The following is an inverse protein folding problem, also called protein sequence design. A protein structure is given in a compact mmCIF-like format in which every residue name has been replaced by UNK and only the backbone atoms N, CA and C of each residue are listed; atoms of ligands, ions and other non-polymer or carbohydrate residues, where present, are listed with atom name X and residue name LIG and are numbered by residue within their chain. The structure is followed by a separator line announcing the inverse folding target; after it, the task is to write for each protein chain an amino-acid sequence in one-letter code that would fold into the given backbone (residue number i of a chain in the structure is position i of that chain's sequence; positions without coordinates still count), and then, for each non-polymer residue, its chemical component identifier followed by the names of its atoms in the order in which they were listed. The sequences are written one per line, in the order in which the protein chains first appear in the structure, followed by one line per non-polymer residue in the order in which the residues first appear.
data_IF_393057320388
#
_entry.id   IF_393057320388
#
_cell.length_a   1.000
_cell.length_b   1.000
_cell.length_c   1.000
_cell.angle_alpha   90.00
_cell.angle_beta   90.00
_cell.angle_gamma   90.00
#
_symmetry.space_group_name_H-M   'P 1'
#
loop_
_entity.id
_entity.type
_entity.pdbx_description
1 polymer ?
#
# COMPACT_ATOMS: atom_id res chain seq x y z
N UNK A 1 -32.00 9.19 -15.51
CA UNK A 1 -30.70 10.67 -15.46
C UNK A 1 -30.38 10.89 -16.32
N UNK A 2 -30.49 12.23 -16.34
CA UNK A 2 -30.14 13.33 -17.23
C UNK A 2 -28.79 13.69 -18.23
N UNK A 3 -28.45 14.09 -19.22
CA UNK A 3 -26.92 14.23 -19.39
C UNK A 3 -26.32 15.42 -18.46
N UNK A 4 -27.21 16.39 -17.72
CA UNK A 4 -26.60 17.20 -17.01
C UNK A 4 -26.14 16.77 -15.84
N UNK A 5 -27.11 15.67 -15.12
CA UNK A 5 -26.75 15.03 -13.98
C UNK A 5 -24.97 14.28 -14.06
N UNK A 6 -24.96 13.81 -15.29
CA UNK A 6 -23.50 12.79 -15.20
C UNK A 6 -22.80 13.68 -15.47
N UNK A 7 -22.70 14.86 -16.39
CA UNK A 7 -22.00 15.97 -16.32
C UNK A 7 -21.46 16.64 -15.15
N UNK A 8 -22.56 16.51 -13.91
CA UNK A 8 -22.15 17.06 -12.79
C UNK A 8 -21.40 15.90 -11.73
N UNK A 9 -21.94 15.12 -11.74
CA UNK A 9 -20.92 13.25 -11.26
C UNK A 9 -19.57 13.35 -11.79
N UNK A 10 -19.63 13.53 -12.93
CA UNK A 10 -18.24 13.53 -14.11
C UNK A 10 -17.38 14.60 -13.57
N UNK A 11 -17.40 15.82 -13.40
CA UNK A 11 -17.08 17.21 -12.99
C UNK A 11 -15.89 16.80 -11.58
N UNK A 12 -17.02 15.99 -10.82
CA UNK A 12 -16.69 15.70 -9.16
C UNK A 12 -16.00 14.70 -9.47
N UNK A 13 -16.11 13.56 -9.90
CA UNK A 13 -14.80 12.51 -10.68
C UNK A 13 -13.43 12.59 -10.92
N UNK A 14 -13.66 14.13 -11.61
CA UNK A 14 -12.31 14.84 -12.56
C UNK A 14 -11.94 15.62 -11.17
N UNK A 15 -12.33 16.04 -10.40
CA UNK A 15 -11.56 17.01 -9.68
C UNK A 15 -11.25 16.00 -8.62
N UNK A 16 -11.66 14.65 -8.05
CA UNK A 16 -10.88 13.42 -7.75
C UNK A 16 -10.13 12.40 -8.18
N UNK A 17 -9.59 12.91 -9.31
CA UNK A 17 -8.91 11.86 -10.25
C UNK A 17 -8.38 12.20 -12.01
N UNK A 18 -7.20 12.35 -12.01
CA UNK A 18 -7.14 13.02 -13.11
C UNK A 18 -7.11 11.90 -14.37
N UNK A 19 -7.93 10.79 -14.12
CA UNK A 19 -8.50 9.55 -15.05
C UNK A 19 -9.27 9.90 -15.55
N UNK A 20 -9.71 11.10 -16.30
CA UNK A 20 -10.89 11.43 -17.18
C UNK A 20 -11.06 12.14 -18.12
N UNK A 21 -10.87 12.17 -19.63
CA UNK A 21 -10.77 12.90 -20.48
C UNK A 21 -12.14 13.20 -20.85
N UNK A 22 -12.99 14.48 -21.32
CA UNK A 22 -14.28 14.64 -21.41
C UNK A 22 -13.86 15.92 -22.35
N UNK A 23 -14.49 15.22 -23.93
CA UNK A 23 -14.55 16.01 -25.10
C UNK A 23 -15.99 16.10 -24.87
N UNK A 24 -16.24 16.73 -26.59
CA UNK A 24 -17.30 17.12 -27.27
C UNK A 24 -18.26 16.22 -27.55
N UNK A 25 -17.31 14.26 -27.90
CA UNK A 25 -17.55 13.09 -28.17
C UNK A 25 -18.20 12.57 -27.33
N UNK A 26 -17.19 12.41 -26.04
CA UNK A 26 -18.13 11.54 -24.61
C UNK A 26 -16.80 11.49 -23.52
N UNK A 27 -17.15 11.00 -22.93
CA UNK A 27 -15.75 10.30 -21.56
C UNK A 27 -15.20 9.94 -22.03
N UNK A 28 -14.16 9.75 -21.81
CA UNK A 28 -12.88 8.10 -21.44
C UNK A 28 -12.33 8.49 -20.11
N UNK A 29 -12.48 7.21 -19.61
CA UNK A 29 -11.56 7.10 -18.94
C UNK A 29 -9.85 6.21 -18.84
N UNK A 30 -9.23 6.79 -18.70
CA UNK A 30 -7.72 6.73 -19.12
C UNK A 30 -7.44 6.07 -17.86
N UNK A 31 -6.65 5.12 -17.88
CA UNK A 31 -6.33 4.62 -16.69
C UNK A 31 -5.34 5.23 -16.26
N UNK A 32 -5.26 5.80 -14.92
CA UNK A 32 -4.52 6.34 -13.96
C UNK A 32 -3.77 5.08 -13.50
N UNK A 33 -2.59 5.07 -14.28
CA UNK A 33 -1.41 4.33 -13.91
C UNK A 33 -0.76 5.24 -12.74
N UNK A 34 -0.30 4.35 -11.89
CA UNK A 34 0.21 4.93 -10.64
C UNK A 34 -0.18 5.94 -9.46
N UNK A 35 -1.68 6.64 -9.99
CA UNK A 35 -2.47 7.02 -8.90
C UNK A 35 -3.10 5.94 -7.59
N UNK A 36 -3.14 6.37 -6.46
CA UNK A 36 -3.86 5.50 -5.36
C UNK A 36 -5.41 5.75 -5.66
N UNK A 37 -6.02 5.02 -5.57
CA UNK A 37 -7.72 5.53 -5.44
C UNK A 37 -8.06 4.78 -4.87
N UNK A 38 -8.92 5.05 -3.43
CA UNK A 38 -8.59 4.12 -2.38
C UNK A 38 -10.03 3.10 -2.47
N UNK A 39 -10.96 4.00 -3.45
CA UNK A 39 -12.21 2.80 -3.32
C UNK A 39 -12.03 1.75 -4.40
N UNK A 40 -10.96 1.73 -5.88
CA UNK A 40 -10.51 0.91 -6.85
C UNK A 40 -9.83 -0.41 -5.99
N UNK A 41 -8.55 0.15 -4.81
CA UNK A 41 -7.92 -0.80 -3.80
C UNK A 41 -9.57 -1.70 -2.75
N UNK A 42 -10.11 -0.73 -2.04
CA UNK A 42 -11.32 -1.34 -1.30
C UNK A 42 -12.10 -2.38 -2.16
N UNK A 43 -12.27 -2.39 -3.40
CA UNK A 43 -13.59 -2.85 -4.31
C UNK A 43 -12.38 -4.91 -4.52
N UNK A 44 -11.07 -4.08 -4.57
CA UNK A 44 -10.25 -5.78 -4.63
C UNK A 44 -9.60 -5.87 -3.28
N UNK A 45 -10.15 -5.51 -2.24
CA UNK A 45 -9.62 -6.42 -1.05
C UNK A 45 -10.28 -7.39 -0.13
N UNK A 46 -10.61 -8.03 0.05
CA UNK A 46 -11.07 -9.32 0.73
C UNK A 46 -12.57 -8.70 1.91
N UNK A 47 -13.40 -9.27 2.00
CA UNK A 47 -14.57 -9.05 2.32
C UNK A 47 -14.53 -8.65 3.99
N UNK A 48 -13.60 -9.46 4.69
CA UNK A 48 -13.04 -8.59 6.31
C UNK A 48 -11.76 -7.39 6.07
N UNK A 49 -12.06 -6.74 4.79
CA UNK A 49 -11.11 -5.67 4.93
C UNK A 49 -11.54 -4.19 3.82
N UNK A 50 -12.94 -4.72 3.79
CA UNK A 50 -13.95 -3.24 3.18
C UNK A 50 -14.02 -2.41 3.78
N UNK A 51 -13.97 -2.14 5.14
CA UNK A 51 -14.40 -1.25 5.60
C UNK A 51 -13.04 -0.58 6.31
N UNK A 52 -11.67 -0.53 6.05
CA UNK A 52 -10.70 -0.30 6.40
C UNK A 52 -10.52 1.27 6.20
N UNK A 53 -9.94 1.98 7.24
CA UNK A 53 -9.47 3.22 6.95
C UNK A 53 -8.39 3.36 5.96
N UNK A 54 -7.64 4.32 4.63
CA UNK A 54 -6.86 4.62 4.15
C UNK A 54 -6.23 5.73 3.76
N UNK A 55 -5.23 6.29 4.52
CA UNK A 55 -4.95 7.14 4.22
C UNK A 55 -3.81 7.19 3.14
N UNK A 56 -4.49 8.16 2.00
CA UNK A 56 -3.51 8.32 1.24
C UNK A 56 -2.45 9.72 0.86
N UNK A 57 -1.36 9.84 0.57
CA UNK A 57 -0.83 11.01 0.13
C UNK A 57 0.20 11.17 -0.80
N UNK A 58 -0.25 12.26 -1.57
CA UNK A 58 1.15 12.54 -2.45
C UNK A 58 2.55 12.26 -2.22
N UNK A 59 3.08 13.58 -1.20
CA UNK A 59 4.21 13.38 -0.51
C UNK A 59 3.89 13.35 0.81
N UNK A 60 5.22 12.50 1.87
CA UNK A 60 4.88 12.87 3.16
C UNK A 60 6.13 12.43 3.74
N UNK A 61 6.61 13.02 5.35
CA UNK A 61 7.91 12.77 5.86
C UNK A 61 8.28 11.27 6.09
N UNK A 62 7.15 10.58 6.46
CA UNK A 62 7.49 9.09 6.62
C UNK A 62 5.92 8.52 6.82
N UNK A 63 5.64 7.40 6.12
CA UNK A 63 4.53 6.72 5.95
C UNK A 63 4.38 5.84 7.79
N UNK A 64 5.41 5.65 8.01
CA UNK A 64 5.19 5.04 9.64
C UNK A 64 5.35 5.43 10.75
N UNK A 65 6.10 7.27 10.33
CA UNK A 65 6.25 8.42 11.17
C UNK A 65 4.56 8.31 11.76
N UNK A 66 3.57 8.24 10.23
CA UNK A 66 2.52 9.22 10.68
C UNK A 66 1.19 7.83 10.95
N UNK A 67 1.93 6.74 10.47
CA UNK A 67 1.47 5.10 11.44
C UNK A 67 1.18 5.48 12.74
N UNK A 68 2.32 5.86 13.22
CA UNK A 68 2.98 5.63 14.41
C UNK A 68 2.42 6.34 15.30
N UNK A 69 1.63 7.82 14.54
CA UNK A 69 1.11 9.12 15.12
C UNK A 69 -0.77 8.27 15.40
N UNK A 70 -1.46 7.97 14.49
CA UNK A 70 -2.55 7.16 14.76
C UNK A 70 -2.87 5.98 15.64
N UNK A 71 -2.11 5.09 16.13
CA UNK A 71 -1.66 4.41 17.00
C UNK A 71 -1.71 4.64 18.30
N UNK A 72 -1.22 6.31 18.81
CA UNK A 72 -1.57 6.72 20.07
C UNK A 72 -3.16 7.18 20.03
N UNK A 73 -3.48 7.21 18.72
CA UNK A 73 -5.09 8.32 18.86
C UNK A 73 -5.88 6.92 18.42
N UNK A 74 -5.46 5.44 19.00
CA UNK A 74 -6.23 3.95 19.16
C UNK A 74 -6.52 3.82 17.32
N UNK A 75 -5.46 3.53 16.82
CA UNK A 75 -5.92 3.11 15.24
C UNK A 75 -6.91 2.13 15.18
N UNK A 76 -7.60 2.15 14.07
CA UNK A 76 -8.06 0.26 13.80
C UNK A 76 -7.37 -0.34 13.01
N UNK A 77 -7.42 -1.68 13.15
CA UNK A 77 -6.39 -2.78 12.77
C UNK A 77 -6.50 -2.69 11.15
N UNK A 78 -5.68 -3.35 10.35
CA UNK A 78 -5.37 -2.89 9.38
C UNK A 78 -5.58 -1.23 8.72
N UNK A 79 -5.64 -0.42 9.35
CA UNK A 79 -5.56 1.12 9.35
C UNK A 79 -4.07 0.81 8.42
N UNK A 80 -4.50 1.82 6.97
CA UNK A 80 -3.26 1.82 6.39
C UNK A 80 -3.31 3.21 5.58
N UNK A 81 -1.65 3.83 5.91
CA UNK A 81 -1.23 4.83 5.45
C UNK A 81 -0.61 4.64 3.69
N UNK A 82 -0.37 5.36 3.01
CA UNK A 82 0.19 5.29 1.67
C UNK A 82 0.49 6.68 1.12
N UNK A 83 1.47 6.67 0.61
CA UNK A 83 2.37 7.87 -0.09
C UNK A 83 3.16 7.36 -1.34
N UNK A 84 3.20 8.28 -2.12
CA UNK A 84 4.13 8.36 -3.52
C UNK A 84 4.97 8.73 -3.59
N UNK A 85 5.43 9.90 -2.24
CA UNK A 85 6.71 10.20 -2.31
C UNK A 85 7.25 10.04 -0.56
N UNK A 86 8.19 9.73 -0.42
CA UNK A 86 8.55 10.08 1.68
C UNK A 86 10.20 11.46 1.28
N UNK A 87 9.69 12.51 2.21
CA UNK A 87 10.98 13.75 2.62
C UNK A 87 11.86 12.73 3.84
N UNK A 88 11.50 11.85 4.07
CA UNK A 88 12.29 11.55 5.41
C UNK A 88 12.18 9.83 5.26
N UNK A 89 12.04 9.24 4.53
CA UNK A 89 11.62 7.62 5.01
C UNK A 89 13.00 7.14 5.40
N UNK A 90 12.53 5.92 6.52
CA UNK A 90 13.04 5.51 7.38
C UNK A 90 13.29 3.63 7.06
N UNK A 91 14.62 3.56 7.14
CA UNK A 91 14.92 2.03 7.35
C UNK A 91 15.54 1.48 8.83
N UNK A 92 16.19 0.59 8.57
CA UNK A 92 16.68 0.31 10.18
C UNK A 92 17.78 0.29 10.75
N UNK A 93 17.80 0.52 11.58
CA UNK A 93 19.19 1.21 12.87
C UNK A 93 19.03 2.94 12.54
N UNK A 94 17.93 3.00 12.14
CA UNK A 94 18.19 4.96 12.11
C UNK A 94 18.58 5.23 10.70
N UNK A 95 19.01 4.35 9.65
CA UNK A 95 19.33 4.46 7.92
C UNK A 95 17.93 4.96 7.75
N UNK A 96 18.57 5.83 6.50
CA UNK A 96 17.68 6.24 5.43
C UNK A 96 16.67 5.61 4.21
N UNK A 97 15.64 5.42 4.22
CA UNK A 97 15.32 4.79 3.32
C UNK A 97 14.80 5.67 2.01
N UNK A 98 15.99 5.60 0.57
CA UNK A 98 15.36 6.52 -0.58
C UNK A 98 14.37 6.07 -0.87
N UNK A 99 13.36 7.05 -1.36
CA UNK A 99 11.84 7.26 -1.03
C UNK A 99 11.32 8.33 -2.37
N UNK A 100 12.00 8.32 -3.30
CA UNK A 100 11.84 9.13 -4.24
C UNK A 100 9.99 9.09 -5.12
N UNK A 101 9.92 10.40 -5.94
CA UNK A 101 8.43 10.59 -6.38
C UNK A 101 7.95 9.01 -7.17
N UNK A 102 7.09 8.55 -6.86
CA UNK A 102 6.13 7.29 -8.16
C UNK A 102 6.80 6.15 -7.44
N UNK A 103 6.98 6.14 -6.30
CA UNK A 103 7.23 4.48 -5.56
C UNK A 103 6.25 4.39 -5.05
N UNK A 104 5.39 2.78 -3.67
CA UNK A 104 4.87 2.93 -3.27
C UNK A 104 5.34 2.90 -2.13
N UNK A 105 4.68 3.64 -0.76
CA UNK A 105 5.40 3.81 0.06
C UNK A 105 3.75 3.39 1.11
N UNK A 106 3.92 2.43 1.85
CA UNK A 106 2.92 2.10 2.59
C UNK A 106 2.74 1.92 4.09
N UNK A 107 2.45 2.23 5.04
CA UNK A 107 2.48 1.34 6.23
C UNK A 107 1.46 1.11 6.66
N UNK A 108 0.79 -1.02 7.07
CA UNK A 108 -0.22 -1.05 7.71
C UNK A 108 -0.08 -1.22 9.13
N UNK A 109 -0.95 -1.02 10.16
CA UNK A 109 -1.19 -1.20 11.37
C UNK A 109 -2.03 -2.22 11.66
N UNK A 110 -1.39 -3.38 12.15
CA UNK A 110 -1.67 -4.37 12.68
C UNK A 110 -1.79 -4.33 14.35
N UNK A 111 -3.23 -4.61 14.92
CA UNK A 111 -3.36 -5.03 16.29
C UNK A 111 -2.83 -6.23 17.18
N UNK A 112 -1.80 -6.08 17.71
CA UNK A 112 -1.16 -7.10 18.26
C UNK A 112 -1.34 -8.49 18.00
N UNK A 113 -1.34 -9.59 16.73
CA UNK A 113 -1.66 -10.76 16.56
C UNK A 113 -0.92 -11.35 18.06
N UNK A 114 -1.76 -12.95 18.34
CA UNK A 114 -1.29 -14.12 19.21
C UNK A 114 0.27 -14.03 19.06
N UNK A 115 0.34 -14.39 18.03
CA UNK A 115 1.41 -14.69 17.67
C UNK A 115 2.43 -13.81 16.12
N UNK A 116 3.75 -12.89 16.35
CA UNK A 116 3.73 -12.77 14.92
C UNK A 116 5.14 -12.98 14.59
N UNK A 117 5.75 -13.26 13.38
CA UNK A 117 6.33 -13.92 13.13
C UNK A 117 7.31 -12.45 12.47
N UNK A 118 8.48 -12.35 12.69
CA UNK A 118 9.24 -11.04 11.50
C UNK A 118 9.50 -11.10 10.43
N UNK A 119 9.33 -12.34 9.27
CA UNK A 119 9.56 -12.70 8.05
C UNK A 119 8.53 -12.65 7.23
N UNK A 120 6.98 -13.01 8.37
CA UNK A 120 5.77 -13.09 7.93
C UNK A 120 5.74 -11.66 7.09
N UNK A 121 5.78 -10.67 7.11
CA UNK A 121 5.20 -9.48 5.90
C UNK A 121 6.22 -9.73 4.80
N UNK A 122 7.39 -10.36 4.76
CA UNK A 122 8.18 -10.28 3.86
C UNK A 122 8.01 -11.53 3.02
N UNK A 123 7.32 -12.65 3.55
CA UNK A 123 6.60 -13.67 2.81
C UNK A 123 5.38 -13.00 2.52
N UNK A 124 4.45 -12.18 3.10
CA UNK A 124 3.07 -11.67 2.02
C UNK A 124 3.38 -10.96 1.08
N UNK A 125 4.71 -9.89 1.22
CA UNK A 125 4.44 -9.08 -0.09
C UNK A 125 5.39 -9.72 -0.93
N UNK A 126 5.97 -10.47 -0.59
CA UNK A 126 6.89 -11.42 -1.82
C UNK A 126 5.98 -12.34 -2.85
N UNK A 127 4.82 -12.51 -2.11
CA UNK A 127 3.58 -13.77 -2.79
C UNK A 127 3.02 -12.10 -3.39
N UNK A 128 2.39 -11.30 -2.97
CA UNK A 128 1.94 -10.44 -3.72
C UNK A 128 2.34 -10.13 -4.82
N UNK A 129 3.80 -9.56 -4.87
CA UNK A 129 4.99 -9.47 -5.60
C UNK A 129 4.92 -10.49 -7.21
N UNK A 130 4.68 -11.78 -6.59
CA UNK A 130 4.87 -12.67 -7.50
C UNK A 130 3.09 -12.78 -8.26
N UNK A 131 2.07 -12.96 -8.08
CA UNK A 131 0.87 -12.69 -8.28
C UNK A 131 -0.05 -11.16 -9.15
N UNK A 132 0.92 -10.34 -8.38
CA UNK A 132 0.86 -9.56 -9.60
C UNK A 132 1.65 -9.47 -10.99
N UNK A 133 2.90 -10.14 -10.61
CA UNK A 133 3.95 -10.40 -11.79
C UNK A 133 3.13 -10.57 -13.02
N UNK A 134 2.62 -11.71 -12.22
CA UNK A 134 2.58 -13.16 -13.39
C UNK A 134 0.68 -12.39 -14.13
N UNK A 135 0.31 -11.47 -13.41
CA UNK A 135 -0.93 -10.90 -13.91
C UNK A 135 -0.44 -9.65 -14.96
N UNK A 136 0.13 -9.21 -14.18
CA UNK A 136 0.82 -7.56 -14.79
C UNK A 136 1.85 -6.98 -15.35
N UNK A 137 2.95 -8.46 -15.54
CA UNK A 137 4.04 -8.19 -16.03
C UNK A 137 4.62 -9.84 -16.46
N UNK A 138 3.45 -10.73 -16.74
CA UNK A 138 4.21 -12.27 -17.42
C UNK A 138 5.03 -12.36 -18.32
N UNK A 139 5.69 -11.43 -19.60
CA UNK A 139 7.11 -11.49 -20.03
C UNK A 139 7.93 -11.04 -19.47
N UNK A 140 8.19 -10.59 -18.40
CA UNK A 140 9.14 -9.78 -17.18
C UNK A 140 9.80 -11.27 -16.59
N UNK A 141 10.87 -12.31 -16.96
CA UNK A 141 12.01 -12.79 -15.58
C UNK A 141 11.54 -12.29 -14.46
N UNK A 142 10.31 -12.45 -13.88
CA UNK A 142 10.74 -11.99 -12.19
C UNK A 142 10.77 -13.21 -11.04
N UNK A 143 12.17 -13.50 -10.86
CA UNK A 143 12.90 -14.10 -9.68
C UNK A 143 12.31 -13.57 -8.35
N UNK A 144 11.92 -13.31 -7.67
CA UNK A 144 11.68 -13.06 -6.59
C UNK A 144 12.98 -14.19 -5.32
N UNK A 145 13.33 -13.00 -4.63
CA UNK A 145 13.63 -13.92 -3.39
C UNK A 145 13.76 -12.80 -1.80
N UNK A 146 13.39 -13.50 -1.17
CA UNK A 146 13.39 -13.14 0.07
C UNK A 146 15.13 -12.81 0.70
N UNK A 147 15.58 -12.56 0.83
CA UNK A 147 17.38 -12.06 1.49
C UNK A 147 17.56 -12.12 2.97
N UNK A 148 16.66 -11.24 3.74
CA UNK A 148 15.95 -11.74 4.85
C UNK A 148 14.78 -11.19 5.17
N UNK A 149 14.80 -10.76 6.48
CA UNK A 149 12.90 -9.96 7.07
C UNK A 149 12.65 -8.70 6.12
N UNK A 150 13.18 -8.23 5.52
CA UNK A 150 13.24 -6.91 5.25
C UNK A 150 13.32 -6.83 3.73
N UNK A 151 14.33 -7.97 3.05
CA UNK A 151 14.64 -7.17 1.89
C UNK A 151 13.85 -8.69 0.66
N UNK A 152 13.46 -7.31 -0.28
CA UNK A 152 12.75 -8.60 -1.31
C UNK A 152 13.49 -7.87 -2.70
N UNK A 153 14.21 -9.41 -2.76
CA UNK A 153 15.18 -9.13 -4.04
C UNK A 153 14.09 -9.40 -5.56
N UNK A 154 14.41 -8.70 -6.91
CA UNK A 154 14.07 -9.12 -7.81
C UNK A 154 14.97 -8.79 -8.83
N UNK A 155 15.50 -10.32 -9.44
CA UNK A 155 16.47 -10.38 -10.77
C UNK A 155 17.67 -10.32 -9.97
N UNK A 156 17.97 -10.56 -8.72
CA UNK A 156 19.35 -10.01 -8.15
C UNK A 156 19.21 -8.26 -8.25
N UNK A 157 18.18 -7.43 -8.04
CA UNK A 157 18.10 -6.31 -7.59
C UNK A 157 17.34 -5.84 -6.26
N UNK A 158 17.41 -5.00 -5.25
CA UNK A 158 16.45 -5.00 -4.04
C UNK A 158 15.44 -4.22 -4.72
N UNK A 159 13.97 -4.66 -4.86
CA UNK A 159 13.09 -4.31 -5.16
C UNK A 159 11.84 -3.59 -3.98
N UNK A 160 12.10 -4.33 -3.12
CA UNK A 160 10.86 -3.97 -1.58
C UNK A 160 11.84 -3.90 -0.39
N UNK A 161 11.51 -2.80 0.53
CA UNK A 161 12.16 -2.95 1.82
C UNK A 161 11.34 -2.64 2.68
N UNK A 162 11.18 -3.28 4.05
CA UNK A 162 10.05 -3.47 4.81
C UNK A 162 10.59 -3.11 6.16
N UNK A 163 10.06 -2.50 7.22
CA UNK A 163 10.40 -2.33 8.48
C UNK A 163 9.32 -2.19 9.07
N UNK A 164 9.29 -3.21 10.22
CA UNK A 164 8.15 -3.55 11.16
C UNK A 164 8.49 -2.91 12.44
N UNK A 165 7.79 -1.83 12.99
CA UNK A 165 8.00 -1.44 14.39
C UNK A 165 7.04 -1.48 14.89
N UNK A 166 7.57 -2.15 16.41
CA UNK A 166 6.69 -2.19 17.86
C UNK A 166 6.29 -0.91 18.33
N UNK A 167 4.80 -0.73 18.66
CA UNK A 167 4.49 0.14 18.97
C UNK A 167 3.25 -0.36 20.66
N UNK A 168 4.18 -0.53 21.95
CA UNK A 168 4.29 -0.53 23.00
C UNK A 168 2.69 -0.18 23.80
N UNK A 169 1.70 -0.49 24.75
CA UNK A 169 0.97 0.13 25.59
C UNK A 169 1.32 1.10 25.96
N UNK A 170 3.07 1.41 26.99
CA UNK A 170 3.47 2.70 27.29
C UNK A 170 3.27 3.95 26.27
N UNK A 171 3.10 3.35 24.96
CA UNK A 171 2.54 4.72 23.94
C UNK A 171 1.62 4.42 23.64
N UNK A 172 0.67 3.72 23.74
CA UNK A 172 -1.07 3.86 22.71
C UNK A 172 -1.92 2.61 23.77
N UNK A 173 -2.73 2.53 23.93
CA UNK A 173 -3.78 2.24 25.13
C UNK A 173 -3.89 -0.07 24.47
N UNK A 174 -3.30 -0.04 23.28
CA UNK A 174 -2.95 -1.18 22.47
C UNK A 174 -1.80 -1.11 22.10
N UNK A 175 -1.04 -2.71 21.78
CA UNK A 175 0.26 -2.85 21.25
C UNK A 175 -0.36 -2.87 19.75
N UNK A 176 0.52 -2.43 18.88
CA UNK A 176 0.51 -2.62 17.87
C UNK A 176 1.87 -3.03 16.77
N UNK A 177 1.96 -3.47 15.44
CA UNK A 177 2.51 -3.80 14.71
C UNK A 177 2.69 -2.45 13.65
N UNK A 178 3.58 -1.55 13.19
CA UNK A 178 3.47 -1.01 12.05
C UNK A 178 4.32 -1.20 10.94
N UNK A 179 3.87 -1.91 10.48
CA UNK A 179 4.64 -2.86 8.96
C UNK A 179 4.97 -2.04 7.75
N UNK A 180 6.18 -1.24 7.65
CA UNK A 180 6.48 -0.06 6.58
C UNK A 180 6.71 -1.28 5.24
N UNK A 181 6.04 -0.33 4.21
CA UNK A 181 6.39 -1.42 2.89
C UNK A 181 6.90 -0.35 2.06
N UNK A 182 8.07 -0.31 1.50
CA UNK A 182 8.31 0.79 0.34
C UNK A 182 9.09 -0.61 -1.09
N UNK A 183 7.72 -0.14 -1.98
CA UNK A 183 8.39 -0.81 -2.85
C UNK A 183 8.66 -0.11 -4.69
N UNK A 184 9.61 -0.10 -5.11
CA UNK A 184 10.08 0.28 -6.39
C UNK A 184 9.17 0.11 -7.31
N UNK A 185 8.55 0.87 -7.91
CA UNK A 185 7.71 1.01 -9.14
C UNK A 185 8.78 0.81 -10.62
N UNK A 186 7.96 0.63 -11.56
CA UNK A 186 8.09 0.97 -12.81
C UNK A 186 6.85 2.22 -13.51
N UNK A 187 7.24 2.69 -14.61
CA UNK A 187 6.60 3.94 -15.21
C UNK A 187 5.17 3.46 -15.36
N UNK A 188 5.04 2.34 -15.46
CA UNK A 188 3.08 1.96 -15.38
C UNK A 188 2.42 1.02 -14.61
N UNK A 189 2.47 1.27 -13.03
CA UNK A 189 2.08 0.18 -11.92
C UNK A 189 0.74 0.30 -12.22
N UNK A 190 0.05 -1.07 -12.27
CA UNK A 190 -1.14 -1.01 -11.25
C UNK A 190 -1.45 -1.10 -10.07
N UNK A 191 -0.80 -0.11 -9.20
CA UNK A 191 -0.59 0.27 -7.89
C UNK A 191 -1.82 -0.42 -6.92
N UNK A 192 -2.96 0.36 -7.49
CA UNK A 192 -4.21 -0.41 -6.73
C UNK A 192 -4.41 -1.66 -6.43
N UNK A 193 -3.79 -2.12 -7.47
CA UNK A 193 -4.01 -3.98 -7.26
C UNK A 193 -2.89 -4.64 -6.23
N UNK A 194 -1.48 -3.96 -6.65
CA UNK A 194 -0.68 -4.52 -5.78
C UNK A 194 -0.77 -4.15 -4.80
N UNK A 195 -1.45 -3.02 -4.03
CA UNK A 195 -1.87 -2.32 -2.56
C UNK A 195 -2.90 -3.04 -1.98
N UNK A 196 -3.81 -3.98 -2.84
CA UNK A 196 -4.54 -4.65 -2.20
C UNK A 196 -4.53 -6.13 -2.55
N UNK A 197 -3.45 -6.60 -3.69
CA UNK A 197 -2.76 -8.02 -3.32
C UNK A 197 -2.11 -8.49 -1.43
N UNK A 198 -1.20 -7.17 -1.57
CA UNK A 198 -0.47 -7.16 -0.37
C UNK A 198 -1.62 -7.18 0.89
N UNK A 199 -2.37 -6.21 1.20
CA UNK A 199 -3.38 -5.98 2.18
C UNK A 199 -4.14 -7.81 2.34
N UNK A 200 -4.39 -7.97 1.82
CA UNK A 200 -5.19 -9.38 1.06
C UNK A 200 -4.06 -10.17 1.83
N UNK A 201 -3.06 -10.53 1.29
CA UNK A 201 -1.84 -11.70 2.20
C UNK A 201 -1.58 -10.95 3.42
N UNK A 202 -1.53 -10.11 3.77
CA UNK A 202 -1.28 -9.89 4.96
C UNK A 202 -1.91 -10.11 6.24
N UNK A 203 -3.56 -9.93 5.68
CA UNK A 203 -4.92 -10.27 6.66
C UNK A 203 -5.06 -12.17 6.45
N UNK A 204 -4.95 -12.20 5.14
CA UNK A 204 -5.08 -14.31 5.33
C UNK A 204 -4.11 -14.46 6.59
N UNK A 205 -2.64 -13.89 6.43
CA UNK A 205 -1.90 -14.35 7.06
C UNK A 205 -1.63 -14.20 8.77
N UNK A 206 -2.43 -13.69 9.28
CA UNK A 206 -2.59 -12.80 10.56
C UNK A 206 -4.06 -13.81 11.31
N UNK A 207 -4.99 -14.29 9.84
CA UNK A 207 -6.29 -14.91 10.56
C UNK A 207 -5.90 -16.17 10.33
N UNK A 208 -4.94 -17.07 9.98
CA UNK A 208 -4.65 -18.07 9.85
C UNK A 208 -3.93 -18.30 11.12
N UNK A 209 -3.54 -17.73 12.08
CA UNK A 209 -3.04 -17.88 13.29
C UNK A 209 -3.92 -17.63 14.44
N UNK A 210 -4.83 -17.31 14.46
CA UNK A 210 -5.77 -16.71 15.30
C UNK A 210 -6.90 -18.06 15.35
#
# INVERSE_FOLDING_TARGET
MTRACINKCFKELKAESDCIIADSKGYAYIPSYNTVNTSVIKQNLCSGLKSITIHSFTSITSTNAYARHICIDNASDFETVIAREQTRGKGRHGNSFDSPKDGLYMSVILKKPQHFDIIMPAKCVSKALEAYNNTYCPELCNTLSIVNDQDIYCNGNKCCGILTETMGEVLSATDYYVVGIGVTLYEKAHINELIALILNELYRSVKDVL
#
